data_IF_935766772426
#
_entry.id   IF_935766772426
#
_cell.length_a   1.000
_cell.length_b   1.000
_cell.length_c   1.000
_cell.angle_alpha   90.00
_cell.angle_beta   90.00
_cell.angle_gamma   90.00
#
_symmetry.space_group_name_H-M   'P 1'
#
loop_
_entity.id
_entity.type
_entity.pdbx_description
1 polymer ?
#
# COMPACT_ATOMS: atom_id res chain seq x y z
N UNK A 1 14.93 -25.30 12.34
CA UNK A 1 15.11 -26.16 11.81
C UNK A 1 13.75 -27.24 12.16
N UNK A 2 12.76 -26.70 11.40
CA UNK A 2 11.50 -27.26 11.36
C UNK A 2 10.78 -27.59 9.91
N UNK A 3 11.01 -29.05 9.13
CA UNK A 3 10.60 -29.34 7.95
C UNK A 3 8.87 -28.75 8.01
N UNK A 4 8.65 -27.80 7.06
CA UNK A 4 7.24 -27.91 6.51
C UNK A 4 7.19 -29.18 5.28
N UNK A 5 7.35 -30.26 5.78
CA UNK A 5 7.06 -31.45 4.59
C UNK A 5 5.60 -31.70 4.86
N UNK A 6 4.81 -30.63 3.75
CA UNK A 6 3.40 -30.85 3.76
C UNK A 6 3.23 -31.04 2.44
N UNK A 7 2.74 -32.41 1.97
CA UNK A 7 2.73 -32.82 0.67
C UNK A 7 1.62 -31.91 0.26
N UNK A 8 1.48 -31.42 -0.86
CA UNK A 8 0.67 -30.15 -1.66
C UNK A 8 -0.95 -31.33 -1.75
N UNK A 9 -0.93 -32.25 -2.07
CA UNK A 9 -1.88 -33.14 -2.44
C UNK A 9 -2.45 -33.68 -1.32
N UNK A 10 -2.43 -33.18 0.25
CA UNK A 10 -3.45 -33.56 1.05
C UNK A 10 -4.20 -31.91 1.49
N UNK A 11 -4.11 -30.80 0.64
CA UNK A 11 -5.47 -29.97 1.00
C UNK A 11 -6.82 -30.13 0.99
N UNK A 12 -7.31 -30.57 1.47
CA UNK A 12 -8.46 -31.59 1.82
C UNK A 12 -9.67 -30.19 1.88
N UNK A 13 -10.06 -30.04 1.00
CA UNK A 13 -11.88 -29.38 1.10
C UNK A 13 -12.12 -29.13 2.26
N UNK A 14 -13.09 -28.37 3.28
CA UNK A 14 -13.57 -28.01 4.93
C UNK A 14 -14.73 -29.54 4.47
N UNK A 15 -14.91 -30.12 3.54
CA UNK A 15 -16.17 -30.77 3.45
C UNK A 15 -14.95 -32.49 3.67
N UNK A 16 -14.11 -32.54 3.75
CA UNK A 16 -12.88 -33.56 3.50
C UNK A 16 -12.84 -34.41 2.16
N UNK A 17 -13.49 -33.36 0.94
CA UNK A 17 -12.93 -34.08 -0.33
C UNK A 17 -11.76 -33.29 -0.80
N UNK A 18 -10.65 -34.66 -1.44
CA UNK A 18 -9.69 -34.34 -2.19
C UNK A 18 -9.74 -32.94 -3.03
N UNK A 19 -9.21 -32.13 -3.11
CA UNK A 19 -9.01 -31.04 -3.74
C UNK A 19 -9.29 -31.28 -5.21
N UNK A 20 -9.93 -31.09 -6.11
CA UNK A 20 -9.94 -30.84 -7.76
C UNK A 20 -8.57 -30.42 -8.08
N UNK A 21 -7.11 -30.71 -8.17
CA UNK A 21 -6.42 -30.08 -8.42
C UNK A 21 -6.05 -29.33 -9.42
N UNK A 22 -6.71 -29.63 -10.52
CA UNK A 22 -7.18 -28.82 -12.16
C UNK A 22 -7.92 -27.73 -11.54
N UNK A 23 -9.34 -27.94 -10.67
CA UNK A 23 -10.30 -26.73 -10.48
C UNK A 23 -9.60 -25.55 -9.89
N UNK A 24 -8.64 -26.09 -8.51
CA UNK A 24 -8.04 -25.45 -7.74
C UNK A 24 -6.64 -24.54 -8.71
N UNK A 25 -5.95 -24.79 -9.72
CA UNK A 25 -4.65 -24.81 -10.28
C UNK A 25 -5.26 -23.78 -11.30
N UNK A 26 -6.85 -23.41 -12.10
CA UNK A 26 -7.74 -22.43 -12.54
C UNK A 26 -7.91 -21.92 -11.87
N UNK A 27 -8.34 -21.84 -10.44
CA UNK A 27 -8.27 -20.80 -9.58
C UNK A 27 -7.83 -19.78 -9.30
N UNK A 28 -6.24 -20.65 -9.27
CA UNK A 28 -5.36 -19.98 -8.65
C UNK A 28 -4.63 -19.28 -9.96
N UNK A 29 -4.37 -19.52 -11.01
CA UNK A 29 -4.39 -18.73 -12.17
C UNK A 29 -5.09 -17.26 -12.49
N UNK A 30 -6.39 -17.38 -12.44
CA UNK A 30 -7.79 -16.63 -12.54
C UNK A 30 -7.11 -15.31 -11.42
N UNK A 31 -6.63 -15.91 -10.23
CA UNK A 31 -6.66 -14.97 -8.87
C UNK A 31 -5.27 -14.20 -9.58
N UNK A 32 -4.41 -14.71 -9.80
CA UNK A 32 -3.19 -14.61 -10.41
C UNK A 32 -2.82 -13.61 -11.40
N UNK A 33 -3.41 -13.99 -12.33
CA UNK A 33 -3.66 -12.83 -13.65
C UNK A 33 -4.68 -12.03 -13.00
N UNK A 34 -5.87 -11.65 -12.36
CA UNK A 34 -6.88 -10.37 -11.82
C UNK A 34 -6.10 -9.43 -11.02
N UNK A 35 -5.02 -10.21 -10.13
CA UNK A 35 -3.82 -9.46 -9.15
C UNK A 35 -3.13 -8.79 -10.11
N UNK A 36 -2.42 -8.92 -11.14
CA UNK A 36 -1.65 -8.76 -11.88
C UNK A 36 -2.34 -7.34 -13.04
N UNK A 37 -3.45 -8.12 -13.70
CA UNK A 37 -4.15 -6.92 -14.46
C UNK A 37 -4.30 -5.36 -13.95
N UNK A 38 -4.88 -5.88 -12.54
CA UNK A 38 -4.88 -4.70 -10.93
C UNK A 38 -4.15 -4.04 -11.09
N UNK A 39 -2.29 -4.62 -10.95
CA UNK A 39 -0.92 -3.73 -10.95
C UNK A 39 -0.80 -2.67 -11.93
N UNK A 40 -1.08 -3.80 -13.00
CA UNK A 40 -0.58 -3.04 -14.00
C UNK A 40 -0.75 -1.39 -14.61
N UNK A 41 -1.98 -0.98 -13.91
CA UNK A 41 -1.87 0.35 -14.43
C UNK A 41 -1.35 1.09 -13.34
N UNK A 42 -1.00 0.88 -12.12
CA UNK A 42 -0.03 1.31 -11.21
C UNK A 42 1.51 1.28 -11.48
N UNK A 43 2.05 0.29 -12.45
CA UNK A 43 3.09 0.05 -12.57
C UNK A 43 4.00 1.15 -13.27
N UNK A 44 3.29 1.95 -14.06
CA UNK A 44 3.67 2.97 -15.02
C UNK A 44 3.54 4.28 -13.73
N UNK A 45 3.18 4.49 -12.84
CA UNK A 45 2.77 5.53 -11.92
C UNK A 45 3.91 5.24 -10.41
N UNK A 46 4.15 4.25 -10.32
CA UNK A 46 4.63 4.02 -8.94
C UNK A 46 5.85 4.41 -8.54
N UNK A 47 6.78 4.67 -9.16
CA UNK A 47 7.65 5.73 -8.77
C UNK A 47 7.47 6.98 -8.48
N UNK A 48 6.27 7.78 -8.82
CA UNK A 48 5.81 8.77 -8.64
C UNK A 48 5.11 8.81 -7.60
N UNK A 49 4.28 8.24 -7.47
CA UNK A 49 3.62 7.47 -6.25
C UNK A 49 4.11 7.46 -4.95
N UNK A 50 5.47 6.72 -5.04
CA UNK A 50 6.26 6.00 -3.95
C UNK A 50 6.90 7.91 -3.59
N UNK A 51 7.46 8.44 -4.22
CA UNK A 51 8.20 9.17 -4.64
C UNK A 51 7.43 10.48 -3.61
N UNK A 52 6.00 10.89 -3.86
CA UNK A 52 5.01 11.08 -3.23
C UNK A 52 5.12 11.65 -2.22
N UNK A 53 4.74 10.19 -1.35
CA UNK A 53 4.77 9.18 -0.47
C UNK A 53 5.71 9.54 0.96
N UNK A 54 7.63 9.28 -0.17
CA UNK A 54 8.57 10.30 0.93
C UNK A 54 8.31 10.99 0.97
N UNK A 55 7.87 11.99 0.12
CA UNK A 55 8.21 13.62 0.28
C UNK A 55 6.82 14.12 1.56
N UNK A 56 5.85 13.12 1.96
CA UNK A 56 4.90 13.47 2.53
C UNK A 56 4.96 12.98 3.72
N UNK A 57 6.16 12.16 3.87
CA UNK A 57 6.23 11.48 5.59
C UNK A 57 7.29 12.93 6.06
N UNK A 58 7.68 13.42 5.03
CA UNK A 58 8.93 14.67 5.60
C UNK A 58 7.66 16.03 6.69
N UNK A 59 6.70 16.15 5.85
CA UNK A 59 5.58 16.93 6.84
C UNK A 59 4.35 16.52 7.47
N UNK A 60 4.99 15.17 8.36
CA UNK A 60 4.15 14.61 9.12
C UNK A 60 4.99 14.86 10.84
N UNK A 61 4.74 15.27 11.70
CA UNK A 61 5.16 15.08 12.99
C UNK A 61 6.31 13.71 13.12
N UNK A 62 7.44 14.09 13.65
CA UNK A 62 8.66 13.45 14.18
C UNK A 62 7.98 11.99 14.61
N UNK A 63 6.95 12.43 15.31
CA UNK A 63 6.21 11.19 16.72
C UNK A 63 5.66 10.20 15.73
N UNK A 64 4.92 10.63 14.87
CA UNK A 64 3.99 9.37 13.88
C UNK A 64 4.77 9.27 12.48
N UNK A 65 6.32 9.79 12.08
CA UNK A 65 6.74 8.98 10.77
C UNK A 65 7.34 8.02 11.21
N UNK A 66 7.48 7.36 12.13
CA UNK A 66 7.79 6.15 12.41
C UNK A 66 7.30 4.93 11.89
N UNK A 67 6.01 5.01 12.03
CA UNK A 67 4.67 4.40 11.70
C UNK A 67 4.29 4.62 9.82
N UNK A 68 4.35 5.19 9.42
CA UNK A 68 4.09 5.72 8.04
C UNK A 68 5.50 5.40 7.30
N UNK A 69 6.92 5.51 7.70
CA UNK A 69 7.96 5.13 7.19
C UNK A 69 7.59 3.77 6.93
N UNK A 70 7.86 3.31 8.01
CA UNK A 70 7.75 1.19 7.93
C UNK A 70 6.86 0.85 6.88
N UNK A 71 5.38 1.29 6.57
CA UNK A 71 4.40 0.85 5.50
C UNK A 71 4.89 1.61 4.32
N UNK A 72 5.38 2.84 3.98
CA UNK A 72 5.96 2.91 2.36
C UNK A 72 7.35 2.25 2.20
N UNK A 73 8.25 2.04 3.24
CA UNK A 73 9.31 1.00 2.76
C UNK A 73 8.62 -0.69 2.33
N UNK A 74 7.86 -0.89 2.74
CA UNK A 74 7.57 -2.19 2.85
C UNK A 74 6.41 -2.50 1.30
N UNK A 75 6.06 -1.31 0.55
CA UNK A 75 5.08 -0.42 -0.52
C UNK A 75 6.70 -0.89 -1.65
N UNK A 76 7.89 0.08 -1.50
CA UNK A 76 8.88 0.24 -2.02
C UNK A 76 9.44 -1.31 -2.43
N UNK A 77 10.01 -2.06 -0.97
CA UNK A 77 10.36 -3.07 -1.56
C UNK A 77 9.64 -3.86 -1.88
N UNK A 78 8.40 -4.13 -1.85
CA UNK A 78 7.40 -5.13 -2.77
C UNK A 78 7.39 -4.61 -4.26
N UNK A 79 7.77 -2.94 -4.28
CA UNK A 79 7.61 -2.26 -5.89
C UNK A 79 8.76 -3.17 -6.40
N UNK A 80 10.04 -2.57 -5.91
CA UNK A 80 11.34 -3.42 -6.56
C UNK A 80 11.02 -4.95 -7.10
N UNK A 81 10.44 -5.72 -5.79
CA UNK A 81 10.55 -7.08 -6.13
C UNK A 81 9.62 -7.23 -7.34
N UNK A 82 8.97 -6.79 -7.39
CA UNK A 82 7.42 -7.03 -8.45
C UNK A 82 8.08 -7.18 -9.81
N UNK A 83 9.09 -5.48 -10.23
CA UNK A 83 9.85 -5.11 -11.27
C UNK A 83 10.81 -5.85 -11.76
N UNK A 84 11.82 -6.53 -10.86
CA UNK A 84 12.72 -7.12 -10.53
C UNK A 84 11.87 -8.66 -11.28
N UNK A 85 11.08 -9.26 -10.61
CA UNK A 85 10.52 -10.54 -11.28
C UNK A 85 10.01 -10.60 -12.75
N UNK A 86 9.22 -9.47 -12.65
CA UNK A 86 9.17 -9.05 -14.25
C UNK A 86 9.75 -8.97 -15.02
N UNK A 87 10.66 -7.65 -14.52
CA UNK A 87 12.13 -7.91 -15.81
C UNK A 87 12.78 -9.64 -16.01
N UNK A 88 12.85 -9.94 -15.24
CA UNK A 88 13.28 -11.41 -14.72
C UNK A 88 12.27 -12.25 -15.82
N UNK A 89 11.50 -12.25 -15.97
CA UNK A 89 10.38 -13.20 -16.41
C UNK A 89 10.02 -12.59 -18.12
N UNK A 90 10.08 -11.76 -18.40
CA UNK A 90 10.16 -11.28 -19.61
C UNK A 90 11.87 -11.43 -20.34
N UNK A 91 12.72 -11.35 -19.56
CA UNK A 91 14.04 -12.22 -19.96
C UNK A 91 13.87 -13.63 -20.50
N UNK A 92 13.29 -14.26 -19.82
CA UNK A 92 13.45 -15.69 -19.67
C UNK A 92 12.61 -16.13 -20.71
N UNK A 93 11.29 -15.31 -21.00
CA UNK A 93 10.23 -16.02 -22.04
C UNK A 93 10.59 -15.41 -23.60
N UNK A 94 11.60 -14.23 -23.06
CA UNK A 94 12.03 -13.81 -24.88
C UNK A 94 13.09 -15.06 -24.85
N UNK A 95 13.89 -15.38 -24.01
CA UNK A 95 14.80 -16.51 -24.50
C UNK A 95 14.55 -17.48 -24.94
N UNK A 96 13.20 -18.05 -24.29
CA UNK A 96 12.65 -19.37 -24.39
C UNK A 96 11.43 -19.47 -25.52
N UNK A 97 11.32 -18.11 -26.29
CA UNK A 97 10.40 -17.81 -27.61
C UNK A 97 11.41 -18.10 -28.21
N UNK A 98 12.74 -17.93 -28.13
CA UNK A 98 13.78 -17.91 -29.41
C UNK A 98 14.21 -18.92 -29.71
N UNK A 99 13.80 -20.08 -29.13
CA UNK A 99 13.98 -21.72 -29.01
C UNK A 99 12.82 -21.88 -30.37
N UNK A 100 12.87 -23.06 -31.51
CA UNK A 100 12.02 -23.28 -32.23
C UNK A 100 11.47 -24.06 -32.00
N UNK A 101 10.10 -24.10 -31.34
CA UNK A 101 8.93 -24.70 -31.36
C UNK A 101 8.62 -24.84 -29.80
N UNK A 102 8.76 -23.43 -29.24
CA UNK A 102 8.76 -23.51 -27.66
C UNK A 102 7.20 -23.99 -27.13
N UNK A 103 7.09 -25.13 -26.15
CA UNK A 103 5.62 -25.73 -25.49
C UNK A 103 5.16 -24.86 -24.84
N UNK A 104 3.71 -24.88 -24.98
CA UNK A 104 2.67 -24.04 -23.92
C UNK A 104 3.27 -24.30 -22.86
N UNK A 105 3.15 -25.88 -21.97
CA UNK A 105 3.93 -26.10 -20.65
C UNK A 105 5.17 -25.32 -20.35
N UNK A 106 5.97 -25.20 -20.86
CA UNK A 106 7.04 -24.04 -20.82
C UNK A 106 7.44 -22.80 -20.98
N UNK A 107 6.33 -22.41 -21.42
CA UNK A 107 5.79 -21.27 -21.11
C UNK A 107 4.73 -20.70 -20.21
N UNK A 108 4.14 -21.66 -19.57
CA UNK A 108 3.27 -21.80 -18.12
C UNK A 108 4.13 -22.39 -16.88
N UNK A 109 4.94 -22.88 -17.53
CA UNK A 109 6.30 -23.24 -16.17
C UNK A 109 6.88 -21.81 -16.06
N UNK A 110 7.03 -20.75 -16.63
CA UNK A 110 7.98 -19.56 -16.58
C UNK A 110 6.79 -18.07 -16.60
N UNK A 111 5.53 -18.59 -16.60
CA UNK A 111 4.58 -17.83 -16.01
C UNK A 111 4.34 -18.13 -14.67
N UNK A 112 3.92 -19.44 -14.21
CA UNK A 112 3.98 -19.71 -12.88
C UNK A 112 5.02 -19.66 -12.00
N UNK A 113 5.95 -19.83 -12.37
CA UNK A 113 7.47 -19.14 -11.54
C UNK A 113 7.42 -17.96 -11.18
N UNK A 114 6.62 -17.06 -12.01
CA UNK A 114 6.65 -15.24 -11.42
C UNK A 114 5.73 -15.49 -10.84
N UNK A 115 4.31 -16.41 -10.72
CA UNK A 115 2.97 -15.50 -9.55
C UNK A 115 3.94 -16.10 -8.48
N UNK A 116 4.63 -17.39 -8.72
CA UNK A 116 5.23 -18.11 -7.05
C UNK A 116 6.55 -16.92 -6.32
N UNK A 117 6.79 -16.27 -6.64
CA UNK A 117 7.67 -15.42 -6.75
C UNK A 117 7.22 -13.82 -6.19
N UNK A 118 6.39 -13.41 -7.20
CA UNK A 118 5.71 -12.36 -7.13
C UNK A 118 4.37 -12.57 -6.09
N UNK A 119 4.23 -13.41 -5.48
CA UNK A 119 2.72 -12.94 -4.54
C UNK A 119 2.70 -12.11 -3.97
N UNK A 120 3.69 -12.74 -3.06
CA UNK A 120 3.77 -12.35 -1.50
C UNK A 120 4.32 -10.30 -1.44
N UNK A 121 4.83 -9.91 -2.95
CA UNK A 121 5.05 -8.76 -2.93
C UNK A 121 3.65 -7.83 -3.71
N UNK A 122 2.96 -8.78 -4.40
CA UNK A 122 1.61 -8.36 -4.50
C UNK A 122 0.45 -8.14 -3.62
N UNK A 123 0.65 -9.33 -2.66
CA UNK A 123 -0.66 -9.08 -1.72
C UNK A 123 -0.12 -8.12 -0.87
N UNK A 124 1.40 -7.99 -0.24
CA UNK A 124 1.80 -6.75 0.14
C UNK A 124 1.55 -5.18 -0.38
N UNK A 125 0.90 -5.21 -1.60
CA UNK A 125 0.89 -4.15 -2.49
C UNK A 125 -0.44 -3.90 -2.44
N UNK A 126 -1.17 -5.02 -2.38
CA UNK A 126 -2.61 -4.86 -2.72
C UNK A 126 -3.31 -5.19 -1.65
N UNK A 127 -2.95 -4.93 -0.25
CA UNK A 127 -3.24 -4.39 1.16
C UNK A 127 -2.34 -3.56 1.85
N UNK A 128 -1.37 -2.77 1.41
CA UNK A 128 -0.50 -1.57 1.34
C UNK A 128 -1.04 -0.20 0.87
N UNK A 129 -1.72 -0.65 -0.60
CA UNK A 129 -1.92 0.61 -1.03
C UNK A 129 -2.86 1.95 -0.29
N UNK A 130 -4.02 1.69 0.42
CA UNK A 130 -4.64 2.29 1.09
C UNK A 130 -3.61 3.43 2.25
N UNK A 131 -2.36 3.27 2.31
CA UNK A 131 -1.66 3.24 3.21
C UNK A 131 -1.01 4.73 2.16
N UNK A 132 -1.02 4.62 1.34
CA UNK A 132 -1.23 6.17 0.46
C UNK A 132 -2.13 6.85 0.43
N UNK A 133 -3.42 6.72 0.48
CA UNK A 133 -4.20 7.78 0.55
C UNK A 133 -4.58 8.11 2.33
N UNK A 134 -4.61 6.93 3.00
CA UNK A 134 -4.06 7.81 4.31
C UNK A 134 -3.16 8.06 5.03
N UNK A 135 -1.95 8.34 4.21
CA UNK A 135 -1.20 9.36 4.32
C UNK A 135 -1.31 10.56 3.72
N UNK A 136 -1.92 10.45 2.48
CA UNK A 136 -2.24 11.91 2.03
C UNK A 136 -3.35 12.71 3.08
N UNK A 137 -4.38 11.78 3.53
CA UNK A 137 -5.36 12.04 4.43
C UNK A 137 -5.01 12.96 6.39
N UNK A 138 -3.63 12.13 6.29
CA UNK A 138 -2.91 12.56 7.57
C UNK A 138 -2.25 14.17 7.15
N UNK A 139 -1.53 14.09 6.14
CA UNK A 139 -0.74 15.17 5.87
C UNK A 139 -1.76 16.03 5.77
N UNK A 140 -2.84 16.33 5.11
CA UNK A 140 -4.19 17.47 4.60
C UNK A 140 -4.58 17.72 6.26
N UNK A 141 -5.03 16.62 6.82
CA UNK A 141 -4.95 17.12 8.14
C UNK A 141 -4.26 17.77 9.22
N UNK A 142 -3.07 17.88 9.38
CA UNK A 142 -2.03 18.59 9.81
C UNK A 142 -2.45 19.78 9.13
N UNK A 143 -2.17 20.22 7.96
CA UNK A 143 -2.24 21.69 7.18
C UNK A 143 -3.24 22.27 7.54
N UNK A 144 -4.56 21.92 7.87
CA UNK A 144 -5.91 22.41 8.34
C UNK A 144 -5.48 23.00 9.74
N UNK A 145 -5.23 21.98 10.68
CA UNK A 145 -5.13 21.91 11.88
C UNK A 145 -4.15 23.20 12.13
N UNK A 146 -3.01 23.22 11.29
CA UNK A 146 -1.97 24.43 11.32
C UNK A 146 -2.69 25.95 11.05
N UNK A 147 -3.87 26.13 10.17
CA UNK A 147 -4.25 27.05 10.07
C UNK A 147 -5.20 27.50 10.57
N UNK A 148 -5.90 26.92 11.35
CA UNK A 148 -6.96 27.06 12.66
C UNK A 148 -6.43 27.59 14.10
N UNK A 149 -4.83 27.11 14.28
CA UNK A 149 -4.36 27.92 15.23
C UNK A 149 -3.62 29.43 15.18
N UNK A 150 -3.96 30.14 14.06
CA UNK A 150 -3.41 31.70 14.00
C UNK A 150 -4.80 32.34 14.56
N UNK A 151 -5.71 31.87 15.21
CA UNK A 151 -6.59 33.34 15.50
C UNK A 151 -6.56 33.30 17.33
N UNK A 152 -5.32 33.64 17.51
CA UNK A 152 -4.88 34.38 18.07
C UNK A 152 -4.86 35.89 18.47
N UNK A 153 -6.25 36.01 18.34
CA UNK A 153 -6.61 37.50 18.81
C UNK A 153 -6.03 38.05 19.66
N UNK A 154 -5.61 39.29 19.59
CA UNK A 154 -4.42 39.87 20.52
C UNK A 154 -5.52 40.52 21.40
N UNK A 155 -5.62 40.89 22.46
CA UNK A 155 -7.22 41.46 23.48
C UNK A 155 -6.89 42.83 22.80
N UNK A 156 -8.05 43.22 22.63
CA UNK A 156 -8.76 44.61 22.73
C UNK A 156 -8.72 44.65 24.18
N UNK A 157 -7.82 44.99 25.12
CA UNK A 157 -7.64 45.31 26.36
C UNK A 157 -8.43 46.93 26.67
N UNK A 158 -9.58 46.95 26.43
CA UNK A 158 -10.14 47.82 27.03
C UNK A 158 -9.86 48.43 28.13
N UNK A 159 -9.76 49.75 28.51
CA UNK A 159 -9.52 50.08 30.31
C UNK A 159 -10.50 50.03 30.87
N UNK A 160 -10.40 49.89 32.27
CA UNK A 160 -11.72 49.56 33.16
C UNK A 160 -12.21 50.78 33.40
N UNK A 161 -13.70 51.09 32.98
CA UNK A 161 -14.70 52.28 33.57
C UNK A 161 -14.52 51.56 34.95
N UNK A 162 -13.75 53.21 35.46
CA UNK A 162 -13.89 53.72 36.74
C UNK A 162 -15.26 53.17 37.68
N UNK A 163 -15.78 52.78 38.64
CA UNK A 163 -17.03 52.88 39.77
C UNK A 163 -16.92 54.04 40.25
N UNK A 164 -18.05 55.07 40.21
CA UNK A 164 -18.12 55.92 41.37
C UNK A 164 -19.92 56.02 41.36
N UNK A 165 -20.31 55.55 42.62
CA UNK A 165 -21.61 55.38 43.01
C UNK A 165 -22.11 56.58 43.22
N UNK A 166 -23.65 56.89 43.61
CA UNK A 166 -25.25 56.57 43.87
C UNK A 166 -25.39 58.10 44.07
N UNK A 167 -26.59 58.33 43.79
CA UNK A 167 -27.15 59.34 43.36
C UNK A 167 -28.64 59.39 44.68
N UNK A 168 -28.67 60.03 45.49
CA UNK A 168 -29.57 59.82 46.16
C UNK A 168 -30.40 61.21 46.47
N UNK A 169 -31.83 61.18 46.77
CA UNK A 169 -32.96 61.53 47.27
C UNK A 169 -33.18 63.17 46.90
N UNK A 170 -34.37 63.45 45.61
CA UNK A 170 -35.24 63.62 46.82
C UNK A 170 -35.61 65.04 46.85
N UNK A 171 -36.39 65.73 46.57
CA UNK A 171 -37.08 67.31 46.83
C UNK A 171 -38.64 67.42 45.94
#
# INVERSE_FOLDING_TARGET
>A
MLAFDGDPAQEQTRDGRPCDELAYGWAAHRRDRRMWEAFQPLEECLDVLLATANAQLDMLPAASQPEWRSKIEALVHAAETIDAEHKQTVARLHTLLSVPDPTVDSVDAVVTAFFDEAWPALDVWANGADALAGLDTAVRAQQGSAQCRTDTSPALRGPAARVAGPHRTRR
#
